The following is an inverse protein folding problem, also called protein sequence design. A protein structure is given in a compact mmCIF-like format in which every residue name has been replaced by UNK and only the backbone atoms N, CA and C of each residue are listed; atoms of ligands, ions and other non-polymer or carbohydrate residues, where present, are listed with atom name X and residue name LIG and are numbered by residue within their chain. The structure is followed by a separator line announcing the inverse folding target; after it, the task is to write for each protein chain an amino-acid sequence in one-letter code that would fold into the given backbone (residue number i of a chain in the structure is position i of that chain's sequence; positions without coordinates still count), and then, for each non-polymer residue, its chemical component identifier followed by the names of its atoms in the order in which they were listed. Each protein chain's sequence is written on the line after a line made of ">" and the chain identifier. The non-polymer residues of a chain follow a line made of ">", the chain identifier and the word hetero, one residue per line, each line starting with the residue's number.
data_IF_010588349923
#
_entry.id   IF_010588349923
#
_cell.length_a   1.000
_cell.length_b   1.000
_cell.length_c   1.000
_cell.angle_alpha   90.00
_cell.angle_beta   90.00
_cell.angle_gamma   90.00
#
_symmetry.space_group_name_H-M   'P 1'
#
loop_
_entity.id
_entity.type
_entity.pdbx_description
1 polymer ?
#
# COMPACT_ATOMS: atom_id res chain seq x y z
N UNK A 1 4.00 68.34 47.50
CA UNK A 1 4.16 67.02 47.67
C UNK A 1 2.84 66.57 47.95
N UNK A 2 2.28 66.17 46.21
CA UNK A 2 2.28 65.03 45.69
C UNK A 2 2.14 63.28 46.30
N UNK A 3 1.22 62.76 46.04
CA UNK A 3 0.43 62.36 44.91
C UNK A 3 -0.78 61.76 45.56
N UNK A 4 -1.72 61.86 44.69
CA UNK A 4 -3.38 61.36 45.22
C UNK A 4 -3.79 60.20 44.15
N UNK A 5 -4.25 59.32 44.64
CA UNK A 5 -5.47 58.63 43.64
C UNK A 5 -6.84 59.13 44.32
N UNK A 6 -7.93 58.72 43.79
CA UNK A 6 -8.90 57.42 43.53
C UNK A 6 -10.02 58.54 42.34
N UNK A 7 -10.62 57.61 41.68
CA UNK A 7 -11.68 57.44 40.82
C UNK A 7 -12.64 56.86 41.65
N UNK A 8 -14.43 57.65 41.22
CA UNK A 8 -15.12 56.71 42.05
C UNK A 8 -16.18 56.84 41.11
N UNK A 9 -17.15 56.12 40.47
CA UNK A 9 -18.25 56.13 39.47
C UNK A 9 -19.50 56.87 40.06
N UNK A 10 -20.68 56.79 39.29
CA UNK A 10 -21.38 55.86 38.25
C UNK A 10 -22.39 56.89 37.30
N UNK A 11 -23.21 55.97 36.65
CA UNK A 11 -24.65 55.61 36.33
C UNK A 11 -24.89 55.19 34.97
N UNK A 12 -26.11 54.16 35.24
CA UNK A 12 -27.12 53.30 34.14
C UNK A 12 -28.23 54.19 33.05
N UNK A 13 -28.38 53.38 32.27
CA UNK A 13 -29.18 53.07 31.67
C UNK A 13 -29.34 52.60 29.84
N UNK A 14 -30.35 51.62 29.18
CA UNK A 14 -30.26 51.32 28.39
C UNK A 14 -31.15 51.82 27.41
N UNK A 15 -30.30 51.43 26.54
CA UNK A 15 -31.38 51.77 24.76
C UNK A 15 -31.33 50.53 23.97
N UNK A 16 -32.55 50.08 23.57
CA UNK A 16 -32.88 48.92 22.66
C UNK A 16 -32.96 49.04 20.99
N UNK A 17 -31.95 48.23 20.21
CA UNK A 17 -32.32 48.68 18.88
C UNK A 17 -33.30 47.97 18.40
N UNK A 18 -34.02 48.70 17.49
CA UNK A 18 -35.17 48.48 16.26
C UNK A 18 -34.52 48.45 15.33
N UNK A 19 -34.84 47.14 15.18
CA UNK A 19 -34.81 46.27 13.27
C UNK A 19 -35.63 45.98 12.64
N UNK A 20 -36.76 46.23 12.09
CA UNK A 20 -37.86 46.34 11.20
C UNK A 20 -37.89 45.28 10.21
N UNK A 21 -38.27 44.34 10.23
CA UNK A 21 -38.31 43.61 9.11
C UNK A 21 -38.34 43.70 8.04
N UNK A 22 -37.31 43.82 6.83
CA UNK A 22 -37.53 43.92 5.23
C UNK A 22 -37.42 43.01 4.51
N UNK A 23 -38.57 42.20 4.03
CA UNK A 23 -38.55 41.47 2.89
C UNK A 23 -37.87 41.99 1.73
N UNK A 24 -36.90 41.12 1.53
CA UNK A 24 -36.97 41.68 0.39
C UNK A 24 -37.51 40.74 -1.19
N UNK A 25 -38.03 41.67 -1.72
CA UNK A 25 -38.58 40.80 -3.02
C UNK A 25 -37.66 41.60 -4.21
N UNK A 26 -37.45 40.45 -5.09
CA UNK A 26 -36.89 40.50 -5.92
C UNK A 26 -37.36 40.13 -7.21
N UNK A 27 -37.04 40.33 -8.04
CA UNK A 27 -38.15 40.03 -9.45
C UNK A 27 -39.90 39.32 -9.56
N UNK A 28 -40.15 40.77 -8.73
CA UNK A 28 -42.18 41.19 -8.52
C UNK A 28 -42.75 39.49 -7.73
N UNK A 29 -42.24 38.23 -7.64
CA UNK A 29 -42.76 37.50 -7.05
C UNK A 29 -42.26 37.05 -5.51
N UNK A 30 -43.00 36.75 -4.19
CA UNK A 30 -42.52 36.43 -3.06
C UNK A 30 -41.27 35.51 -3.42
N UNK A 31 -40.06 35.93 -2.57
CA UNK A 31 -38.89 34.47 -2.23
C UNK A 31 -39.67 33.52 -2.11
N UNK A 32 -40.78 33.26 -0.93
CA UNK A 32 -41.72 31.87 -0.65
C UNK A 32 -42.15 31.06 -1.85
N UNK A 33 -42.79 32.11 -2.93
CA UNK A 33 -43.16 31.75 -4.25
C UNK A 33 -41.80 30.97 -4.86
N UNK A 34 -41.05 31.04 -5.11
CA UNK A 34 -39.80 30.88 -5.99
C UNK A 34 -39.39 29.65 -5.57
N UNK A 35 -38.98 29.66 -4.30
CA UNK A 35 -38.82 28.56 -2.91
C UNK A 35 -39.52 27.17 -3.04
N UNK A 36 -40.90 27.83 -2.87
CA UNK A 36 -42.17 26.67 -3.28
C UNK A 36 -42.30 25.96 -4.63
N UNK A 37 -42.44 26.99 -5.72
CA UNK A 37 -41.83 26.51 -6.49
C UNK A 37 -40.83 25.18 -6.98
N UNK A 38 -39.46 25.96 -6.55
CA UNK A 38 -38.23 25.53 -7.04
C UNK A 38 -38.21 24.04 -5.92
N UNK A 39 -38.85 23.97 -4.75
CA UNK A 39 -38.94 22.61 -4.25
C UNK A 39 -39.89 21.98 -4.48
N UNK A 40 -41.39 22.84 -4.54
CA UNK A 40 -42.37 21.53 -5.00
C UNK A 40 -42.19 20.81 -6.36
N UNK A 41 -41.43 21.73 -7.22
CA UNK A 41 -41.25 20.59 -8.89
C UNK A 41 -40.01 19.44 -8.30
N UNK A 42 -39.41 19.74 -7.13
CA UNK A 42 -38.06 19.26 -7.07
C UNK A 42 -37.69 18.09 -5.95
N UNK A 43 -38.88 17.76 -5.37
CA UNK A 43 -38.55 16.66 -4.77
C UNK A 43 -38.34 15.06 -5.50
N UNK A 44 -39.22 15.33 -6.30
CA UNK A 44 -39.52 14.24 -7.10
C UNK A 44 -38.15 14.30 -8.13
N UNK A 45 -37.98 15.42 -8.66
CA UNK A 45 -36.70 15.29 -9.60
C UNK A 45 -35.24 15.22 -8.82
N UNK A 46 -35.08 15.34 -7.51
CA UNK A 46 -33.68 15.36 -6.71
C UNK A 46 -34.30 13.65 -6.05
N UNK A 47 -34.88 13.39 -6.18
CA UNK A 47 -35.17 11.67 -5.07
C UNK A 47 -34.93 10.93 -6.96
N UNK A 48 -35.24 11.17 -7.82
CA UNK A 48 -34.81 10.78 -9.07
C UNK A 48 -33.69 10.77 -9.59
N UNK A 49 -32.76 12.03 -9.69
CA UNK A 49 -31.52 12.19 -9.21
C UNK A 49 -30.51 11.54 -8.58
N UNK A 50 -31.21 11.44 -7.17
CA UNK A 50 -30.07 11.09 -6.00
C UNK A 50 -30.60 9.20 -6.62
N UNK A 51 -31.38 8.96 -6.79
CA UNK A 51 -31.65 7.35 -7.38
C UNK A 51 -30.78 6.89 -8.34
N UNK A 52 -30.83 8.06 -9.64
CA UNK A 52 -29.68 7.67 -10.46
C UNK A 52 -28.20 7.48 -10.33
N UNK A 53 -27.65 8.56 -9.42
CA UNK A 53 -26.34 8.71 -8.89
C UNK A 53 -26.67 7.39 -8.08
N UNK A 54 -27.05 6.81 -7.34
CA UNK A 54 -26.93 5.44 -6.22
C UNK A 54 -27.22 4.75 -7.10
N UNK A 55 -27.79 4.19 -8.68
CA UNK A 55 -27.65 3.50 -9.70
C UNK A 55 -26.50 3.63 -9.98
N UNK A 56 -25.88 4.87 -10.61
CA UNK A 56 -24.74 4.44 -11.44
C UNK A 56 -23.57 4.39 -10.63
N UNK A 57 -23.30 4.48 -8.85
CA UNK A 57 -22.29 4.52 -7.96
C UNK A 57 -22.79 3.09 -8.35
N UNK A 58 -23.49 2.08 -7.82
CA UNK A 58 -23.80 0.68 -7.75
C UNK A 58 -23.22 -0.08 -9.13
N UNK A 59 -23.44 0.74 -9.93
CA UNK A 59 -23.11 0.11 -11.05
C UNK A 59 -21.55 0.20 -11.67
N UNK A 60 -20.90 1.56 -11.17
CA UNK A 60 -19.46 1.25 -11.53
C UNK A 60 -18.55 1.05 -10.48
N UNK A 61 -19.40 0.95 -8.92
CA UNK A 61 -18.88 0.29 -7.87
C UNK A 61 -19.06 -1.48 -7.98
N UNK A 62 -19.88 -1.80 -8.43
CA UNK A 62 -20.04 -3.72 -9.11
C UNK A 62 -19.02 -4.28 -9.73
N UNK A 63 -18.29 -3.26 -10.78
CA UNK A 63 -17.00 -3.39 -11.75
C UNK A 63 -15.82 -3.36 -10.35
N UNK A 64 -15.62 -2.92 -9.63
CA UNK A 64 -14.45 -2.80 -8.56
C UNK A 64 -14.53 -4.10 -7.54
N UNK A 65 -16.16 -4.36 -7.10
CA UNK A 65 -15.79 -5.49 -6.23
C UNK A 65 -15.67 -6.88 -7.14
N UNK A 66 -15.66 -7.17 -8.35
CA UNK A 66 -15.00 -7.80 -9.01
C UNK A 66 -13.60 -7.97 -9.06
N UNK A 67 -13.21 -6.83 -9.16
CA UNK A 67 -11.70 -6.81 -9.66
C UNK A 67 -11.34 -6.87 -8.11
N UNK A 68 -11.66 -6.05 -7.14
CA UNK A 68 -10.85 -7.01 -5.75
C UNK A 68 -11.24 -8.17 -5.44
N UNK A 69 -12.28 -8.61 -6.18
CA UNK A 69 -11.93 -10.02 -5.44
C UNK A 69 -11.27 -10.62 -6.41
N UNK A 70 -11.30 -10.49 -7.62
CA UNK A 70 -9.77 -11.21 -8.30
C UNK A 70 -8.62 -11.11 -7.52
N UNK A 71 -8.03 -9.43 -7.48
CA UNK A 71 -6.82 -9.26 -6.76
C UNK A 71 -6.94 -9.63 -5.13
N UNK A 72 -7.98 -10.39 -4.15
CA UNK A 72 -7.75 -10.89 -3.32
C UNK A 72 -7.42 -12.44 -3.73
N UNK A 73 -8.27 -12.82 -4.81
CA UNK A 73 -7.66 -14.51 -4.98
C UNK A 73 -6.17 -14.38 -5.34
N UNK A 74 -6.06 -13.52 -6.23
CA UNK A 74 -4.38 -13.57 -6.50
C UNK A 74 -3.14 -12.84 -5.41
N UNK A 75 -3.86 -12.31 -4.27
CA UNK A 75 -3.03 -12.45 -3.50
C UNK A 75 -2.83 -13.49 -2.08
N UNK A 76 -4.01 -14.40 -2.29
CA UNK A 76 -3.70 -15.38 -1.32
C UNK A 76 -3.28 -16.73 -2.40
N UNK A 77 -3.22 -16.71 -4.11
CA UNK A 77 -2.76 -17.42 -5.04
C UNK A 77 -1.15 -17.37 -4.47
N UNK A 78 -0.83 -16.01 -4.26
CA UNK A 78 0.58 -15.85 -4.25
C UNK A 78 1.74 -16.24 -2.74
N UNK A 79 0.61 -16.36 -1.63
CA UNK A 79 1.02 -16.59 -0.59
C UNK A 79 0.98 -15.22 0.36
N UNK A 80 0.92 -14.04 -0.47
CA UNK A 80 0.50 -13.03 0.54
C UNK A 80 -0.27 -13.06 1.69
N UNK A 81 -1.29 -13.44 1.96
CA UNK A 81 -1.80 -13.84 3.02
C UNK A 81 -1.28 -14.78 3.88
N UNK A 82 -0.36 -15.70 3.78
CA UNK A 82 0.18 -16.18 4.50
C UNK A 82 0.75 -15.77 5.49
N UNK A 83 2.01 -14.61 4.55
CA UNK A 83 2.85 -14.12 4.55
C UNK A 83 2.39 -12.59 5.51
N UNK A 84 1.23 -12.13 5.45
CA UNK A 84 0.64 -11.32 6.65
C UNK A 84 0.19 -12.09 8.17
N UNK A 85 0.48 -13.15 8.22
CA UNK A 85 -0.05 -14.08 8.99
C UNK A 85 1.42 -14.46 9.90
N UNK A 86 2.38 -14.97 8.75
CA UNK A 86 4.04 -14.44 9.22
C UNK A 86 4.24 -12.76 10.12
N UNK A 87 3.95 -12.19 9.20
CA UNK A 87 3.93 -10.61 9.92
C UNK A 87 3.27 -9.87 11.03
N UNK A 88 2.74 -10.61 11.68
CA UNK A 88 1.55 -10.80 12.78
C UNK A 88 2.71 -10.21 14.07
N UNK A 89 3.28 -11.19 14.33
CA UNK A 89 4.83 -11.54 15.16
C UNK A 89 5.65 -10.60 14.90
N UNK A 90 6.24 -10.41 13.57
CA UNK A 90 6.91 -9.08 13.61
C UNK A 90 6.15 -7.55 14.18
N UNK A 91 5.09 -7.66 13.85
CA UNK A 91 4.70 -6.30 14.04
C UNK A 91 4.33 -6.06 15.54
N UNK A 92 4.24 -7.39 16.66
CA UNK A 92 3.72 -7.31 17.35
C UNK A 92 4.85 -6.71 18.53
N UNK A 93 6.38 -7.83 17.76
CA UNK A 93 7.63 -7.32 18.77
C UNK A 93 7.94 -5.79 18.29
N UNK A 94 7.84 -4.81 17.09
CA UNK A 94 7.91 -3.59 17.05
C UNK A 94 7.19 -3.12 17.49
N UNK A 95 6.29 -2.62 18.14
CA UNK A 95 5.18 -2.36 18.84
C UNK A 95 5.66 -2.46 20.02
N UNK A 96 6.29 -3.56 20.90
CA UNK A 96 6.88 -3.80 22.08
C UNK A 96 8.32 -2.80 22.05
N UNK A 97 9.21 -2.82 20.87
CA UNK A 97 10.34 -2.27 20.76
C UNK A 97 10.10 -0.57 20.69
N UNK A 98 9.04 -0.42 19.84
CA UNK A 98 8.92 1.15 19.91
C UNK A 98 8.48 1.51 21.73
N UNK A 99 7.69 0.75 22.38
CA UNK A 99 7.16 0.91 23.87
C UNK A 99 8.52 0.90 24.25
N UNK A 100 9.58 0.20 24.25
CA UNK A 100 11.07 0.27 25.19
C UNK A 100 11.57 1.67 24.86
N UNK A 101 11.45 1.44 23.54
CA UNK A 101 12.23 3.02 23.42
C UNK A 101 12.06 4.05 23.55
N UNK A 102 10.30 4.17 23.74
CA UNK A 102 9.64 5.86 24.72
C UNK A 102 9.88 5.29 26.30
N UNK A 103 10.40 4.27 26.59
CA UNK A 103 10.77 4.15 28.24
C UNK A 103 11.87 4.77 28.52
N UNK A 104 12.75 4.74 27.45
CA UNK A 104 14.42 5.56 26.77
C UNK A 104 14.14 6.77 27.09
N UNK A 105 13.40 7.10 25.93
CA UNK A 105 13.28 8.66 25.74
C UNK A 105 12.72 9.76 26.86
N UNK A 106 11.82 8.87 27.51
CA UNK A 106 11.22 9.69 28.90
C UNK A 106 12.45 9.08 29.74
N UNK A 107 13.10 8.47 30.46
CA UNK A 107 14.08 8.43 31.04
C UNK A 107 15.30 9.28 30.59
N UNK A 108 15.58 9.65 29.42
CA UNK A 108 16.33 11.02 29.38
C UNK A 108 16.07 12.16 29.72
N UNK A 109 14.47 12.18 29.39
CA UNK A 109 13.51 13.49 30.01
C UNK A 109 13.87 13.63 31.21
N UNK A 110 13.37 12.98 32.04
CA UNK A 110 13.40 12.80 33.76
C UNK A 110 14.62 12.95 34.21
N UNK A 111 15.80 12.81 33.96
CA UNK A 111 17.26 12.83 34.01
C UNK A 111 17.72 14.33 34.00
N UNK A 112 17.08 14.88 33.06
CA UNK A 112 17.15 16.01 32.27
C UNK A 112 16.17 17.17 32.90
N UNK A 113 15.63 16.94 33.21
CA UNK A 113 14.48 17.91 34.47
C UNK A 113 14.62 17.88 36.00
N UNK A 114 15.86 16.96 36.37
CA UNK A 114 16.69 16.68 37.85
C UNK A 114 18.06 17.08 37.62
N UNK A 115 17.68 17.76 36.36
CA UNK A 115 18.86 18.61 36.37
C UNK A 115 20.74 18.06 36.45
N UNK A 116 20.43 16.86 35.77
CA UNK A 116 21.51 15.91 35.19
C UNK A 116 22.28 16.45 33.81
N UNK A 117 23.92 16.61 34.15
CA UNK A 117 24.34 17.15 32.65
C UNK A 117 24.43 15.85 31.57
N UNK A 118 24.44 16.58 30.56
CA UNK A 118 24.48 15.37 29.18
C UNK A 118 25.83 14.26 29.35
N UNK A 119 26.47 14.81 29.79
CA UNK A 119 27.70 13.40 30.11
C UNK A 119 27.04 12.83 31.33
N UNK A 120 26.50 12.66 32.02
CA UNK A 120 25.95 12.01 33.11
C UNK A 120 24.46 11.16 32.49
N UNK A 121 23.89 11.75 31.88
CA UNK A 121 22.79 11.36 30.90
C UNK A 121 23.24 10.24 30.39
N UNK A 122 24.13 10.08 29.62
CA UNK A 122 24.88 9.58 28.62
C UNK A 122 25.40 8.42 29.14
N UNK A 123 26.62 8.47 30.34
CA UNK A 123 26.60 7.49 30.86
C UNK A 123 25.63 6.38 31.91
N UNK A 124 24.26 7.19 32.39
CA UNK A 124 23.83 6.44 32.62
C UNK A 124 22.76 5.00 31.77
N UNK A 125 22.36 6.07 30.52
CA UNK A 125 22.41 5.39 29.11
C UNK A 125 22.84 4.41 28.83
N UNK A 126 23.96 4.47 28.51
CA UNK A 126 24.90 3.66 28.16
C UNK A 126 25.50 2.90 29.11
N UNK A 127 25.20 2.92 30.04
CA UNK A 127 25.69 1.57 31.11
C UNK A 127 25.22 0.24 30.59
N UNK A 128 26.12 -1.09 31.01
CA UNK A 128 26.25 -2.37 30.46
C UNK A 128 24.67 -2.44 30.48
N UNK A 129 23.54 -2.53 31.40
CA UNK A 129 22.56 -2.81 31.91
C UNK A 129 21.72 -1.83 31.09
N UNK A 130 22.12 -0.62 31.04
CA UNK A 130 20.66 0.01 30.07
C UNK A 130 21.18 -0.47 28.98
N UNK A 131 22.22 -0.62 27.92
CA UNK A 131 22.51 -1.12 26.64
C UNK A 131 22.21 -2.55 26.56
N UNK A 132 22.57 -3.90 27.57
CA UNK A 132 21.67 -5.02 27.43
C UNK A 132 20.42 -4.75 27.40
N UNK A 133 19.32 -3.98 27.87
CA UNK A 133 17.91 -4.02 27.40
C UNK A 133 17.89 -3.58 26.42
N UNK A 134 17.91 -1.90 26.56
CA UNK A 134 17.60 -1.26 25.32
C UNK A 134 18.22 -1.51 23.65
N UNK A 135 19.46 -2.12 23.85
CA UNK A 135 20.02 -2.12 22.50
C UNK A 135 20.03 -3.91 22.33
N UNK A 136 20.35 -4.38 23.31
CA UNK A 136 19.75 -6.70 23.39
C UNK A 136 18.83 -6.67 23.11
N UNK A 137 17.43 -6.05 23.54
CA UNK A 137 16.23 -6.36 23.02
C UNK A 137 15.60 -6.05 21.35
N UNK A 138 16.40 -4.71 21.02
CA UNK A 138 16.18 -4.60 19.47
C UNK A 138 16.76 -5.76 19.10
N UNK A 139 17.49 -6.34 19.29
CA UNK A 139 18.68 -7.15 18.44
C UNK A 139 18.06 -8.39 17.70
N UNK A 140 17.12 -8.92 19.48
CA UNK A 140 16.53 -10.53 19.28
C UNK A 140 15.73 -10.86 17.97
N UNK A 141 14.96 -9.75 17.81
CA UNK A 141 13.70 -10.48 16.34
C UNK A 141 14.66 -9.88 14.92
N UNK A 142 16.10 -10.23 15.13
CA UNK A 142 16.87 -9.76 13.65
C UNK A 142 16.21 -11.19 12.76
N UNK A 143 15.94 -12.01 13.11
CA UNK A 143 16.00 -13.38 12.26
C UNK A 143 14.69 -13.64 11.54
N UNK A 144 13.67 -13.49 12.69
CA UNK A 144 12.35 -13.11 12.45
C UNK A 144 11.87 -11.83 11.14
N UNK A 145 12.71 -10.71 11.29
CA UNK A 145 12.64 -9.95 10.53
C UNK A 145 12.98 -9.90 8.79
N UNK A 146 14.14 -11.04 8.69
CA UNK A 146 15.02 -11.54 8.01
C UNK A 146 14.15 -12.50 7.06
N UNK A 147 13.41 -14.01 8.07
CA UNK A 147 12.52 -14.69 7.30
C UNK A 147 11.36 -14.45 6.85
N UNK A 148 10.79 -13.04 7.40
CA UNK A 148 9.81 -12.41 7.05
C UNK A 148 9.46 -11.83 5.74
N UNK A 149 10.77 -11.32 5.48
CA UNK A 149 10.93 -10.42 4.36
C UNK A 149 11.71 -11.54 3.43
N UNK A 150 12.28 -12.24 3.23
CA UNK A 150 12.41 -13.72 2.31
C UNK A 150 11.60 -14.24 1.98
N UNK A 151 10.77 -14.96 2.77
CA UNK A 151 9.05 -15.06 2.27
C UNK A 151 7.83 -14.08 1.89
N UNK A 152 7.98 -12.72 2.10
CA UNK A 152 7.54 -11.68 1.08
C UNK A 152 7.79 -11.38 -0.13
N UNK A 153 9.22 -11.79 -0.52
CA UNK A 153 9.99 -11.41 -1.94
C UNK A 153 9.49 -12.39 -2.56
N UNK A 154 9.75 -13.21 -2.21
CA UNK A 154 8.86 -14.57 -2.74
C UNK A 154 7.66 -14.40 -3.19
N UNK A 155 6.46 -14.20 -2.93
CA UNK A 155 5.45 -14.47 -2.58
C UNK A 155 5.06 -12.81 -3.53
N UNK A 156 5.71 -11.72 -3.52
CA UNK A 156 5.70 -10.88 -4.31
C UNK A 156 5.94 -11.42 -6.02
N UNK A 157 7.13 -11.98 -6.10
CA UNK A 157 7.81 -12.59 -7.20
C UNK A 157 7.12 -13.25 -8.33
N UNK A 158 6.21 -14.54 -7.45
CA UNK A 158 5.01 -14.87 -7.80
C UNK A 158 3.67 -14.18 -7.93
N UNK A 159 3.60 -13.40 -7.72
CA UNK A 159 2.58 -12.55 -7.97
C UNK A 159 2.77 -11.15 -8.94
N UNK A 160 3.77 -10.88 -9.01
CA UNK A 160 4.47 -10.12 -9.87
C UNK A 160 4.39 -11.08 -11.69
N UNK A 161 5.42 -11.98 -11.59
CA UNK A 161 5.36 -12.82 -12.14
C UNK A 161 3.72 -13.54 -13.55
N UNK A 162 2.59 -13.97 -11.99
CA UNK A 162 1.30 -13.77 -12.57
C UNK A 162 0.70 -12.62 -13.29
N UNK A 163 0.89 -11.50 -12.56
CA UNK A 163 0.27 -9.98 -13.56
C UNK A 163 0.94 -9.85 -14.61
N UNK A 164 2.38 -9.97 -15.04
CA UNK A 164 3.04 -9.79 -15.95
C UNK A 164 2.76 -10.90 -16.80
N UNK A 165 2.06 -11.91 -16.63
CA UNK A 165 1.67 -13.46 -17.42
C UNK A 165 0.15 -12.89 -18.02
N UNK A 166 -0.61 -12.06 -17.12
CA UNK A 166 -2.22 -11.69 -17.54
C UNK A 166 -2.03 -10.42 -18.16
N UNK A 167 -1.32 -9.50 -18.22
CA UNK A 167 -0.94 -8.73 -19.03
C UNK A 167 -0.19 -8.77 -20.54
N UNK A 168 0.44 -9.82 -20.58
CA UNK A 168 1.29 -10.25 -22.06
C UNK A 168 0.14 -11.17 -22.80
N UNK A 169 -0.67 -11.56 -21.97
CA UNK A 169 -1.83 -12.58 -22.52
C UNK A 169 -2.87 -11.63 -22.99
N UNK A 170 -3.30 -10.75 -22.50
CA UNK A 170 -3.90 -9.01 -23.03
C UNK A 170 -3.53 -8.55 -24.05
N UNK A 171 -1.89 -8.68 -24.11
CA UNK A 171 -1.31 -7.83 -24.91
C UNK A 171 -1.29 -8.98 -26.85
N UNK A 172 -1.48 -10.27 -26.29
CA UNK A 172 -1.11 -10.81 -27.17
C UNK A 172 -2.21 -11.19 -28.14
N UNK A 173 -3.47 -11.35 -26.92
CA UNK A 173 -5.06 -10.98 -27.78
C UNK A 173 -5.15 -9.78 -28.36
N UNK A 174 -4.88 -8.83 -27.97
CA UNK A 174 -4.92 -7.38 -28.81
C UNK A 174 -3.84 -7.70 -30.38
N UNK A 175 -2.70 -8.25 -30.55
CA UNK A 175 -1.82 -8.79 -31.18
C UNK A 175 -2.89 -9.78 -32.34
N UNK A 176 -3.43 -10.96 -31.79
CA UNK A 176 -4.25 -11.81 -32.81
C UNK A 176 -5.49 -10.88 -33.14
N UNK A 177 -5.80 -10.20 -32.57
CA UNK A 177 -7.41 -9.23 -33.40
C UNK A 177 -6.98 -8.98 -34.07
N UNK A 178 -5.20 -7.94 -33.71
CA UNK A 178 -5.11 -6.83 -35.12
C UNK A 178 -4.47 -7.31 -36.33
N UNK A 179 -3.93 -8.90 -36.06
CA UNK A 179 -3.33 -9.55 -37.33
C UNK A 179 -4.19 -10.41 -37.98
N UNK A 180 -5.31 -10.55 -37.38
CA UNK A 180 -7.08 -10.98 -37.99
C UNK A 180 -7.48 -9.89 -39.05
N UNK A 181 -7.33 -8.47 -37.84
CA UNK A 181 -7.76 -7.32 -38.99
C UNK A 181 -7.14 -7.04 -40.08
N UNK A 182 -5.59 -6.90 -40.19
CA UNK A 182 -4.50 -6.80 -41.29
C UNK A 182 -4.49 -8.19 -42.00
N UNK A 183 -4.84 -9.20 -41.96
CA UNK A 183 -4.93 -10.41 -42.87
C UNK A 183 -6.39 -10.32 -43.36
N UNK A 184 -7.25 -9.05 -43.43
CA UNK A 184 -8.13 -9.02 -44.49
C UNK A 184 -8.04 -8.59 -45.63
N UNK A 185 -8.69 -9.12 -46.65
CA UNK A 185 -7.89 -8.56 -48.29
C UNK A 185 -8.70 -6.96 -48.50
N UNK A 186 -9.45 -6.70 -47.53
CA UNK A 186 -9.95 -5.21 -47.83
C UNK A 186 -9.44 -4.39 -46.68
N UNK A 187 -8.17 -5.17 -46.15
CA UNK A 187 -7.40 -3.86 -44.54
C UNK A 187 -7.45 -2.89 -45.62
N UNK A 188 -7.50 -1.32 -44.45
CA UNK A 188 -7.48 0.32 -44.81
C UNK A 188 -6.74 0.40 -43.54
N UNK A 189 -5.14 0.74 -43.82
CA UNK A 189 -4.36 1.38 -42.89
C UNK A 189 -5.27 2.26 -41.91
N UNK A 190 -5.36 2.77 -41.06
CA UNK A 190 -5.48 3.66 -39.96
C UNK A 190 -4.25 4.63 -39.39
N UNK A 191 -4.92 5.90 -38.93
CA UNK A 191 -3.74 6.16 -38.10
C UNK A 191 -2.89 5.19 -37.07
N UNK A 192 -3.21 4.93 -36.00
CA UNK A 192 -2.57 3.46 -35.05
C UNK A 192 -2.06 2.75 -35.85
N UNK A 193 -2.66 2.27 -36.46
CA UNK A 193 -2.30 0.80 -37.29
C UNK A 193 -1.08 1.59 -38.20
N UNK A 194 -0.57 2.71 -38.57
CA UNK A 194 0.43 3.22 -39.19
C UNK A 194 1.73 3.52 -38.46
N UNK A 195 0.84 4.01 -37.02
CA UNK A 195 2.21 4.47 -36.21
C UNK A 195 2.79 3.20 -35.86
N UNK A 196 1.96 2.13 -35.19
CA UNK A 196 2.01 0.67 -35.09
C UNK A 196 3.43 0.20 -36.12
N UNK A 197 2.67 -0.11 -37.30
CA UNK A 197 3.71 0.00 -38.41
C UNK A 197 5.12 0.10 -38.98
N UNK A 198 4.99 1.54 -38.22
CA UNK A 198 6.22 2.67 -38.27
C UNK A 198 7.41 2.17 -37.03
N UNK A 199 6.15 1.75 -36.42
CA UNK A 199 7.50 0.77 -34.82
C UNK A 199 7.50 -0.45 -34.81
N UNK A 200 6.98 -0.90 -35.59
CA UNK A 200 7.29 -2.33 -35.59
C UNK A 200 8.98 -2.66 -37.06
N UNK A 201 8.43 -1.41 -37.85
CA UNK A 201 9.92 -1.75 -38.78
C UNK A 201 10.93 -1.44 -38.46
N UNK A 202 10.92 0.02 -37.40
CA UNK A 202 11.98 0.27 -36.39
C UNK A 202 12.87 -0.95 -35.37
N UNK A 203 11.96 -1.54 -34.68
CA UNK A 203 12.45 -2.35 -33.82
C UNK A 203 12.95 -3.74 -34.46
N UNK A 204 12.56 -4.20 -35.55
CA UNK A 204 12.95 -4.75 -36.54
C UNK A 204 14.73 -3.99 -37.12
N UNK A 205 14.66 -3.29 -37.80
CA UNK A 205 16.08 -2.53 -37.86
C UNK A 205 16.79 -2.70 -36.76
N UNK A 206 16.26 -2.74 -35.67
CA UNK A 206 17.46 -2.54 -34.49
C UNK A 206 17.52 -4.00 -34.26
N UNK A 207 16.89 -4.95 -34.17
CA UNK A 207 16.85 -6.20 -33.43
C UNK A 207 18.36 -6.88 -34.54
N UNK A 208 18.26 -6.33 -36.14
CA UNK A 208 18.85 -6.97 -37.27
C UNK A 208 19.58 -5.97 -37.89
N UNK A 209 20.66 -5.77 -37.05
CA UNK A 209 21.37 -4.29 -37.20
C UNK A 209 22.19 -4.75 -38.78
N UNK A 210 22.48 -6.06 -38.92
CA UNK A 210 23.47 -6.99 -40.50
C UNK A 210 22.85 -6.55 -42.03
N UNK A 211 21.43 -6.97 -40.96
CA UNK A 211 20.68 -6.80 -42.77
C UNK A 211 20.36 -5.67 -43.77
N UNK A 212 21.46 -4.83 -44.13
CA UNK A 212 21.78 -3.60 -44.70
C UNK A 212 20.53 -3.25 -45.28
N UNK A 213 20.62 -4.19 -46.26
CA UNK A 213 19.47 -3.70 -47.63
C UNK A 213 17.95 -3.88 -47.28
N UNK A 214 17.72 -4.67 -46.35
CA UNK A 214 15.95 -4.58 -45.67
C UNK A 214 16.12 -3.41 -44.72
N UNK A 215 16.92 -3.21 -43.86
CA UNK A 215 17.01 -2.15 -43.18
C UNK A 215 17.13 -1.09 -43.59
N UNK A 216 17.77 -0.60 -45.22
CA UNK A 216 17.10 0.69 -45.89
C UNK A 216 16.08 0.74 -46.73
N UNK A 217 15.39 -0.76 -47.03
CA UNK A 217 14.08 -0.61 -47.30
C UNK A 217 13.23 -0.71 -46.56
N UNK A 218 12.76 -0.71 -45.11
CA UNK A 218 12.20 -0.12 -43.72
C UNK A 218 12.63 0.89 -43.21
N UNK A 219 13.52 1.68 -43.82
CA UNK A 219 13.71 2.97 -42.87
C UNK A 219 13.09 3.86 -44.29
N UNK A 220 12.96 3.31 -45.30
CA UNK A 220 11.72 4.28 -46.97
C UNK A 220 11.11 4.10 -46.79
N UNK A 221 10.24 2.66 -46.49
CA UNK A 221 9.18 2.55 -46.01
C UNK A 221 8.35 3.09 -44.83
N UNK A 222 9.25 3.48 -43.77
CA UNK A 222 8.78 4.04 -42.71
C UNK A 222 9.02 5.23 -42.65
N UNK A 223 9.51 6.32 -43.62
CA UNK A 223 9.55 7.33 -44.52
C UNK A 223 8.07 8.12 -44.86
N UNK A 224 7.96 6.89 -46.31
CA UNK A 224 6.60 7.04 -46.85
C UNK A 224 5.55 7.05 -46.31
N UNK A 225 5.25 5.87 -45.22
CA UNK A 225 4.06 5.68 -44.04
C UNK A 225 3.81 6.76 -43.20
N UNK A 226 5.08 8.02 -42.98
CA UNK A 226 4.47 8.97 -42.14
C UNK A 226 4.24 9.96 -42.85
N UNK A 227 4.39 10.30 -44.52
CA UNK A 227 3.77 11.12 -45.10
C UNK A 227 2.82 10.37 -45.57
N UNK A 228 1.77 9.92 -45.07
CA UNK A 228 0.81 9.51 -45.33
C UNK A 228 0.48 8.28 -46.34
N UNK A 229 1.69 7.68 -46.60
CA UNK A 229 1.07 6.80 -47.98
C UNK A 229 0.29 5.69 -47.42
N UNK A 230 -0.37 4.88 -48.46
CA UNK A 230 -1.44 4.03 -48.55
C UNK A 230 -0.82 2.77 -48.74
N UNK A 231 -1.08 1.64 -47.97
CA UNK A 231 -0.13 -0.15 -48.25
C UNK A 231 -0.60 -0.39 -49.42
N UNK A 232 0.18 -1.27 -49.82
CA UNK A 232 -0.14 -2.14 -51.35
C UNK A 232 -0.12 -3.35 -50.34
N UNK A 233 -0.28 -4.47 -51.17
CA UNK A 233 -0.53 -6.09 -50.60
C UNK A 233 0.70 -6.05 -50.08
N UNK A 234 1.94 -6.57 -50.49
CA UNK A 234 2.96 -6.26 -50.50
C UNK A 234 3.42 -5.63 -49.01
N UNK A 235 3.48 -5.03 -48.89
CA UNK A 235 3.59 -3.72 -47.69
C UNK A 235 2.48 -4.51 -46.35
N UNK A 236 1.46 -4.72 -46.74
CA UNK A 236 0.52 -5.24 -45.89
C UNK A 236 0.90 -6.65 -45.19
N UNK A 237 1.44 -7.24 -46.14
CA UNK A 237 2.11 -8.79 -45.68
C UNK A 237 3.33 -8.67 -44.84
N UNK A 238 3.79 -7.39 -45.35
CA UNK A 238 4.80 -6.98 -44.25
C UNK A 238 4.88 -6.13 -43.20
N UNK A 239 3.95 -5.62 -42.99
CA UNK A 239 2.65 -5.82 -41.82
C UNK A 239 2.34 -7.16 -40.74
N UNK A 240 2.13 -7.67 -41.62
CA UNK A 240 1.28 -8.73 -40.98
C UNK A 240 2.38 -9.92 -40.07
N UNK A 241 3.49 -10.13 -41.04
CA UNK A 241 4.97 -10.29 -40.45
C UNK A 241 5.26 -9.96 -39.55
N UNK A 242 5.50 -8.48 -39.26
CA UNK A 242 6.05 -7.76 -38.23
C UNK A 242 5.29 -8.13 -37.13
N UNK A 243 3.72 -8.14 -37.08
CA UNK A 243 2.85 -8.71 -36.16
C UNK A 243 3.32 -9.77 -35.90
N UNK A 244 2.89 -10.75 -36.23
CA UNK A 244 3.27 -12.19 -35.77
C UNK A 244 4.54 -12.30 -35.50
N UNK A 245 5.99 -11.96 -36.01
CA UNK A 245 7.20 -12.02 -35.17
C UNK A 245 6.96 -11.44 -33.81
N UNK A 246 6.10 -10.41 -33.58
CA UNK A 246 6.10 -9.66 -32.28
C UNK A 246 5.17 -10.73 -31.11
N UNK A 247 4.14 -11.17 -31.99
CA UNK A 247 3.66 -12.15 -31.15
C UNK A 247 4.13 -13.53 -30.54
N UNK A 248 4.66 -13.97 -31.73
CA UNK A 248 5.42 -15.32 -31.29
C UNK A 248 6.44 -15.08 -30.14
N UNK A 249 7.34 -13.78 -30.54
CA UNK A 249 8.42 -13.19 -29.91
C UNK A 249 8.14 -12.89 -28.25
N UNK A 250 6.61 -12.31 -27.84
CA UNK A 250 6.25 -12.22 -26.83
C UNK A 250 5.77 -13.20 -26.13
N UNK A 251 5.18 -14.18 -26.91
CA UNK A 251 4.33 -15.52 -26.56
C UNK A 251 5.41 -16.60 -25.93
N UNK A 252 6.70 -16.44 -26.00
CA UNK A 252 7.74 -17.11 -25.65
C UNK A 252 8.39 -16.77 -24.36
N UNK A 253 7.81 -15.54 -24.16
CA UNK A 253 8.05 -14.61 -22.75
C UNK A 253 7.53 -15.53 -21.82
N UNK A 254 6.01 -15.60 -22.21
CA UNK A 254 5.53 -15.99 -20.85
C UNK A 254 5.84 -17.77 -20.21
N UNK A 255 6.13 -17.24 -18.83
CA UNK A 255 6.36 -18.52 -18.08
C UNK A 255 5.36 -18.78 -17.18
N UNK A 256 4.48 -19.91 -17.72
CA UNK A 256 3.13 -20.50 -16.73
C UNK A 256 3.63 -20.67 -14.99
N UNK A 257 2.92 -20.15 -14.15
CA UNK A 257 2.90 -19.78 -12.81
C UNK A 257 2.07 -21.41 -12.22
N UNK A 258 2.88 -22.15 -12.08
CA UNK A 258 2.20 -23.27 -11.11
C UNK A 258 2.02 -23.05 -9.78
N UNK A 259 0.35 -22.41 -9.16
CA UNK A 259 0.63 -22.01 -8.25
C UNK A 259 0.55 -22.98 -7.06
N UNK A 260 0.24 -24.43 -7.36
CA UNK A 260 0.02 -25.27 -6.43
C UNK A 260 1.49 -25.57 -6.42
N UNK A 261 2.35 -25.61 -6.93
CA UNK A 261 4.02 -25.91 -6.89
C UNK A 261 4.65 -24.72 -5.89
N UNK A 262 4.91 -23.29 -6.63
CA UNK A 262 5.05 -22.62 -6.05
C UNK A 262 5.26 -21.89 -4.54
N UNK A 263 3.60 -22.70 -4.27
CA UNK A 263 3.14 -21.77 -2.90
C UNK A 263 4.12 -22.56 -1.93
N UNK A 264 4.56 -23.73 -2.21
CA UNK A 264 5.84 -24.26 -1.20
C UNK A 264 7.31 -23.55 -1.47
N UNK A 265 7.43 -23.14 -1.77
CA UNK A 265 8.63 -21.90 -1.73
C UNK A 265 8.41 -21.05 -0.26
N UNK A 266 7.19 -20.54 -0.27
CA UNK A 266 6.63 -19.84 0.60
C UNK A 266 6.03 -20.63 2.27
N UNK A 267 5.60 -21.38 2.12
CA UNK A 267 4.89 -22.43 2.65
C UNK A 267 5.53 -23.60 3.64
N UNK A 268 6.96 -23.76 2.93
CA UNK A 268 7.40 -24.87 3.18
C UNK A 268 8.54 -25.10 4.32
N UNK A 269 8.78 -23.76 5.11
CA UNK A 269 9.68 -23.66 6.23
C UNK A 269 9.36 -23.19 7.60
N UNK A 270 7.91 -23.88 7.50
CA UNK A 270 7.24 -23.78 9.12
C UNK A 270 8.03 -24.00 10.29
N UNK A 271 8.55 -25.46 10.16
CA UNK A 271 9.46 -26.01 11.21
C UNK A 271 10.64 -24.54 11.49
N UNK A 272 11.60 -23.98 10.31
CA UNK A 272 13.00 -22.81 10.33
C UNK A 272 11.83 -21.98 11.24
N UNK A 273 11.05 -21.49 10.76
CA UNK A 273 10.18 -20.53 11.43
C UNK A 273 9.55 -20.63 12.76
N UNK A 274 9.36 -21.71 13.24
CA UNK A 274 9.11 -22.44 14.18
C UNK A 274 10.43 -22.33 15.41
N UNK A 275 11.30 -22.68 14.97
CA UNK A 275 13.15 -22.49 15.65
C UNK A 275 13.03 -20.53 16.19
N UNK A 276 12.92 -20.23 14.28
CA UNK A 276 13.23 -18.82 14.89
C UNK A 276 12.50 -18.26 16.06
N UNK A 277 11.19 -18.89 16.37
CA UNK A 277 10.43 -17.67 17.30
C UNK A 277 10.55 -18.59 18.52
N UNK A 278 11.43 -19.76 18.82
CA UNK A 278 11.63 -20.21 20.04
C UNK A 278 12.95 -19.85 20.55
N UNK A 279 14.00 -19.20 19.43
CA UNK A 279 15.31 -18.67 19.76
C UNK A 279 15.16 -17.19 20.23
N UNK A 280 13.98 -16.66 19.28
CA UNK A 280 13.42 -15.44 19.69
C UNK A 280 13.17 -15.06 20.94
N UNK A 281 12.33 -16.23 21.41
CA UNK A 281 11.54 -16.15 23.25
C UNK A 281 12.45 -16.36 24.13
N UNK A 282 13.66 -17.66 23.75
CA UNK A 282 14.96 -17.04 24.76
C UNK A 282 15.35 -16.22 25.21
N UNK A 283 15.55 -15.26 23.40
CA UNK A 283 16.14 -14.20 23.24
C UNK A 283 15.76 -13.17 24.29
N UNK A 284 14.51 -13.00 24.32
CA UNK A 284 13.70 -11.68 25.27
C UNK A 284 13.47 -11.82 26.30
N UNK A 285 13.71 -13.52 26.78
CA UNK A 285 13.75 -13.92 28.12
C UNK A 285 14.66 -13.32 28.97
N UNK A 286 16.04 -13.98 27.97
CA UNK A 286 17.33 -13.43 28.75
C UNK A 286 17.66 -12.02 28.82
N UNK A 287 17.29 -11.15 27.84
CA UNK A 287 17.28 -9.47 28.12
C UNK A 287 16.19 -8.86 29.27
N UNK A 288 14.95 -9.82 29.32
CA UNK A 288 13.93 -8.88 30.48
C UNK A 288 14.54 -9.51 31.61
N UNK A 289 15.42 -10.81 32.68
CA UNK A 289 15.92 -11.04 33.00
C UNK A 289 16.82 -10.11 33.44
N UNK A 290 17.52 -9.08 32.72
CA UNK A 290 18.56 -8.15 33.10
C UNK A 290 17.38 -6.42 33.53
N UNK A 291 16.68 -6.82 32.62
CA UNK A 291 15.51 -5.55 33.16
C UNK A 291 15.43 -4.86 34.51
N UNK A 292 15.84 -6.05 35.59
CA UNK A 292 15.64 -5.65 37.05
C UNK A 292 17.04 -5.11 37.31
N UNK A 293 17.85 -5.03 36.52
CA UNK A 293 19.21 -4.39 37.47
C UNK A 293 19.28 -2.36 36.81
N UNK A 294 18.12 -2.11 36.03
CA UNK A 294 18.10 -1.21 35.92
C UNK A 294 17.43 -0.21 36.83
N UNK A 295 18.20 1.20 37.57
CA UNK A 295 17.91 2.07 38.42
C UNK A 295 17.07 3.07 37.71
N UNK A 296 16.00 2.99 37.49
CA UNK A 296 15.12 4.54 36.60
C UNK A 296 15.31 5.78 37.74
N UNK A 297 15.44 5.24 38.55
CA UNK A 297 15.64 6.56 39.79
C UNK A 297 13.97 6.79 39.63
N UNK A 298 13.02 6.03 39.01
CA UNK A 298 11.21 6.50 38.83
C UNK A 298 10.39 5.62 38.85
N UNK A 299 9.23 5.89 39.99
CA UNK A 299 8.76 4.86 39.95
C UNK A 299 7.92 4.78 39.07
N UNK A 300 7.24 5.72 38.12
CA UNK A 300 6.83 5.69 36.97
C UNK A 300 7.59 4.88 35.74
N UNK A 301 8.81 4.84 35.79
CA UNK A 301 9.31 4.30 34.93
C UNK A 301 9.19 2.79 35.18
N UNK A 302 9.72 2.42 36.29
CA UNK A 302 10.03 0.98 36.90
C UNK A 302 8.78 0.44 36.49
N UNK A 303 6.93 1.03 36.58
CA UNK A 303 5.81 0.58 36.51
C UNK A 303 5.84 0.30 35.17
N UNK A 304 6.42 0.92 34.12
CA UNK A 304 6.22 0.99 32.91
C UNK A 304 7.34 0.33 32.48
N UNK A 305 8.60 -0.21 32.85
CA UNK A 305 9.25 -1.57 32.79
C UNK A 305 8.75 -2.58 32.84
N UNK A 306 7.95 -2.93 34.51
CA UNK A 306 7.09 -3.53 34.38
C UNK A 306 5.87 -4.09 33.43
N UNK A 307 5.29 -3.13 33.17
CA UNK A 307 4.48 -3.35 32.01
C UNK A 307 4.91 -3.75 30.60
N UNK A 308 6.35 -3.53 30.20
CA UNK A 308 6.96 -3.91 29.17
C UNK A 308 6.87 -5.57 29.25
N UNK A 309 7.54 -5.81 30.36
CA UNK A 309 7.29 -7.30 30.68
C UNK A 309 6.26 -7.86 30.52
N UNK A 310 5.11 -7.90 30.91
CA UNK A 310 3.77 -8.14 31.10
C UNK A 310 3.25 -8.29 29.52
N UNK A 311 3.67 -7.21 28.94
CA UNK A 311 3.55 -7.37 27.12
C UNK A 311 4.11 -7.69 26.51
N UNK A 312 5.24 -8.44 26.90
CA UNK A 312 6.27 -9.50 26.60
C UNK A 312 5.54 -10.81 26.53
N UNK A 313 5.10 -11.51 27.84
CA UNK A 313 4.86 -12.22 28.04
C UNK A 313 3.48 -12.59 27.50
N UNK A 314 2.43 -11.75 27.43
CA UNK A 314 1.65 -11.60 26.49
C UNK A 314 1.89 -12.35 24.96
N UNK A 315 2.74 -11.43 24.30
CA UNK A 315 3.41 -11.43 23.37
C UNK A 315 3.64 -12.79 22.94
N UNK A 316 4.75 -13.84 23.58
CA UNK A 316 5.37 -15.16 23.35
C UNK A 316 4.26 -16.59 24.23
N UNK A 317 3.25 -15.74 25.20
CA UNK A 317 2.22 -16.37 25.08
C UNK A 317 1.13 -16.78 24.13
N UNK A 318 1.03 -15.68 22.97
CA UNK A 318 0.54 -16.18 21.91
C UNK A 318 1.03 -16.78 20.76
N UNK A 319 2.33 -17.25 20.72
CA UNK A 319 3.01 -17.99 20.17
C UNK A 319 2.27 -19.24 19.44
N UNK A 320 1.48 -20.08 20.52
CA UNK A 320 0.75 -21.03 20.05
C UNK A 320 0.30 -20.96 19.04
N UNK A 321 -1.64 -20.23 19.28
CA UNK A 321 -1.97 -19.93 18.39
C UNK A 321 -1.95 -19.02 17.12
N UNK A 322 -1.02 -18.56 16.85
CA UNK A 322 -0.27 -18.21 15.52
C UNK A 322 0.28 -19.33 14.82
N UNK A 323 1.20 -19.68 15.11
CA UNK A 323 1.70 -21.18 14.53
C UNK A 323 0.38 -22.59 14.31
N UNK A 324 -0.60 -22.39 14.82
CA UNK A 324 -1.73 -22.45 14.74
C UNK A 324 -2.61 -22.45 13.59
N UNK A 325 -3.12 -20.89 13.49
CA UNK A 325 -2.85 -20.30 11.99
C UNK A 325 -2.51 -20.55 10.79
N UNK A 326 -0.86 -20.66 11.15
CA UNK A 326 -0.43 -20.89 9.77
C UNK A 326 0.04 -22.03 9.41
N UNK A 327 -1.05 -23.31 10.17
CA UNK A 327 -0.99 -24.71 10.11
C UNK A 327 -2.60 -24.49 9.29
N UNK A 328 -3.38 -23.98 9.96
CA UNK A 328 -4.43 -24.13 9.41
C UNK A 328 -4.95 -23.46 8.11
N UNK A 329 -3.84 -22.60 7.75
CA UNK A 329 -4.17 -21.52 6.33
C UNK A 329 -4.07 -22.61 5.12
N UNK A 330 -4.89 -22.85 4.06
CA UNK A 330 -4.90 -22.55 2.91
C UNK A 330 -5.28 -22.22 1.81
N UNK A 331 -5.03 -22.22 0.72
CA UNK A 331 -4.60 -21.49 -0.18
C UNK A 331 -6.26 -21.81 -0.96
N UNK A 332 -6.46 -23.03 -0.97
CA UNK A 332 -7.37 -23.29 -1.89
C UNK A 332 -9.09 -22.93 -0.90
N UNK A 333 -8.78 -22.23 0.28
CA UNK A 333 -10.09 -22.05 0.98
C UNK A 333 -10.65 -21.28 0.14
N UNK A 334 -12.10 -21.23 -0.17
CA UNK A 334 -13.47 -20.13 -1.05
C UNK A 334 -13.07 -18.91 0.17
N UNK A 335 -12.98 -17.61 -1.04
CA UNK A 335 -13.07 -16.30 -0.60
C UNK A 335 -14.64 -16.09 -0.98
N UNK A 336 -15.22 -16.14 -0.26
CA UNK A 336 -16.33 -15.08 0.32
C UNK A 336 -16.65 -13.26 -0.25
N UNK A 337 -16.97 -13.34 -1.28
CA UNK A 337 -17.34 -12.04 -2.14
C UNK A 337 -17.63 -11.05 -0.52
N UNK A 338 -18.42 -11.61 0.15
CA UNK A 338 -19.42 -10.84 1.31
C UNK A 338 -18.57 -10.29 2.79
N UNK A 339 -17.10 -11.52 2.96
CA UNK A 339 -16.28 -11.47 3.86
C UNK A 339 -15.23 -10.55 3.38
N UNK A 340 -15.07 -10.40 2.01
CA UNK A 340 -13.98 -9.23 1.11
C UNK A 340 -14.59 -7.66 1.49
N UNK A 341 -15.69 -8.04 1.06
CA UNK A 341 -16.54 -6.58 1.22
C UNK A 341 -16.57 -5.75 2.84
N UNK A 342 -16.84 -6.98 3.73
CA UNK A 342 -16.46 -6.29 4.74
C UNK A 342 -15.06 -5.91 5.51
N UNK A 343 -14.39 -6.72 5.37
CA UNK A 343 -12.86 -6.52 5.17
C UNK A 343 -12.59 -5.15 4.70
N UNK A 344 -12.71 -4.78 3.89
CA UNK A 344 -12.87 -3.22 3.06
C UNK A 344 -13.29 -2.77 3.65
N UNK A 345 -14.58 -2.33 4.11
CA UNK A 345 -15.36 -1.31 4.97
C UNK A 345 -15.36 -1.29 6.25
N UNK A 346 -14.36 -2.26 7.17
CA UNK A 346 -14.13 -1.76 8.26
C UNK A 346 -12.40 -1.50 8.40
N UNK A 347 -11.98 -1.14 7.57
CA UNK A 347 -10.51 -0.87 7.46
C UNK A 347 -9.65 -2.06 7.86
N UNK A 348 -9.68 -3.33 8.22
CA UNK A 348 -8.56 -4.14 9.18
C UNK A 348 -7.66 -4.71 8.15
N UNK A 349 -7.57 -4.67 6.83
CA UNK A 349 -6.65 -5.14 5.56
C UNK A 349 -6.46 -4.12 4.02
N UNK A 350 -5.81 -2.32 4.80
CA UNK A 350 -5.42 -1.60 3.75
C UNK A 350 -4.00 -1.84 3.69
N UNK A 351 -3.51 -3.18 3.06
CA UNK A 351 -2.46 -3.84 2.89
C UNK A 351 -1.23 -2.64 1.34
N UNK A 352 -0.92 -1.61 2.07
CA UNK A 352 0.18 -1.05 2.08
C UNK A 352 1.53 -2.09 0.97
N UNK A 353 2.03 -2.67 0.07
CA UNK A 353 3.11 -3.22 0.29
C UNK A 353 4.17 -2.31 -0.08
N UNK A 354 4.02 -1.39 0.83
CA UNK A 354 5.56 -0.59 1.64
C UNK A 354 6.27 -0.90 2.95
N UNK A 355 7.18 -1.84 2.70
CA UNK A 355 7.73 -1.82 4.19
C UNK A 355 8.59 -1.17 4.51
N UNK A 356 8.93 -0.01 3.64
CA UNK A 356 10.14 1.32 3.44
C UNK A 356 9.53 2.63 4.44
N UNK A 357 8.58 2.83 4.70
CA UNK A 357 7.73 3.52 5.11
C UNK A 357 7.97 3.78 6.71
N UNK A 358 7.52 2.21 7.10
CA UNK A 358 7.50 2.11 8.48
C UNK A 358 8.81 2.09 9.24
N UNK A 359 10.20 2.07 9.05
CA UNK A 359 11.65 1.93 9.29
C UNK A 359 12.25 3.49 8.99
N UNK A 360 12.00 4.24 7.85
CA UNK A 360 12.64 5.15 7.87
C UNK A 360 11.72 6.29 8.70
N UNK A 361 10.78 6.25 9.55
CA UNK A 361 10.84 7.02 10.55
C UNK A 361 12.05 6.85 12.04
N UNK A 362 12.29 5.90 11.65
CA UNK A 362 12.91 5.76 13.15
C UNK A 362 14.23 6.14 12.90
N UNK A 363 14.97 6.51 11.91
CA UNK A 363 16.07 6.70 11.72
C UNK A 363 16.29 8.07 11.57
N UNK A 364 15.79 9.34 11.59
CA UNK A 364 15.51 10.17 11.81
C UNK A 364 15.85 10.78 13.44
N UNK A 365 15.40 9.63 14.28
CA UNK A 365 15.58 10.07 16.11
C UNK A 365 16.78 9.72 16.30
N UNK A 366 17.87 8.95 15.23
CA UNK A 366 19.22 8.68 15.45
C UNK A 366 20.13 8.88 15.29
N UNK A 367 20.04 10.34 14.22
CA UNK A 367 20.90 10.89 14.25
C UNK A 367 20.62 12.37 14.27
N UNK A 368 20.09 12.73 15.86
CA UNK A 368 20.21 13.80 16.34
C UNK A 368 21.42 15.12 15.95
N UNK A 369 21.14 16.37 14.75
CA UNK A 369 22.21 17.61 15.24
C UNK A 369 21.67 17.68 16.52
#
# INVERSE_FOLDING_TARGET
>A
MADKPADQAPSNQPAPPAFGQRRSVIFGKDSDTIIKSFFGSSATVALVVLTLITIFLFKEGASFVGLYHKSLQEYRLSGLEYVDILKEKREGYTALTRYLNDIRAEWINELKDKGYSQTEINEAVKAPEAKALFMGYMRTGSDLRRFIKEKMDTAIEIRDLHVTNENLRTTLDNYAQKIDAVGSYNYKLNDEDRAQFILRLNDSISANSLATERNNAYRALATELRNGKEINTEERETFLHLLQERYESLEKTIVPVDFQERIHEVTNEQERYADILHELDKAIHAVLQNADQINFDSERLTGRAQRFKELNEMYLGGMPEHKAKLADWDQNAPLSISKALGAFLTGRDWTTASDQQDWYGLLPLLSGS
#
